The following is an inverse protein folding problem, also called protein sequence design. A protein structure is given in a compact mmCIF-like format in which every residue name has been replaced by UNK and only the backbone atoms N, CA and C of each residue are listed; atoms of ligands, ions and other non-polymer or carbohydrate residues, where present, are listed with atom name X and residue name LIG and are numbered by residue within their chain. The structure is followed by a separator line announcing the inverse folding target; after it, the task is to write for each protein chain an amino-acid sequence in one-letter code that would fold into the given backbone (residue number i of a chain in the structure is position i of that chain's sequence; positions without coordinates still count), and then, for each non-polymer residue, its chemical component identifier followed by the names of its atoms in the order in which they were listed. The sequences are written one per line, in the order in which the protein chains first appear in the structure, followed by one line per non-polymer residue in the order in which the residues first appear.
data_IF_732139682294
#
_entry.id   IF_732139682294
#
_cell.length_a   1.000
_cell.length_b   1.000
_cell.length_c   1.000
_cell.angle_alpha   90.00
_cell.angle_beta   90.00
_cell.angle_gamma   90.00
#
_symmetry.space_group_name_H-M   'P 1'
#
loop_
_entity.id
_entity.type
_entity.pdbx_description
1 polymer ?
#
# COMPACT_ATOMS: atom_id res chain seq x y z
N UNK A 1 -13.57 -11.60 -6.80
CA UNK A 1 -13.74 -10.77 -6.56
C UNK A 1 -14.52 -10.09 -5.21
N UNK A 2 -14.07 -9.45 -4.48
CA UNK A 2 -14.78 -8.82 -3.22
C UNK A 2 -15.43 -8.05 -3.32
N UNK A 3 -16.87 -7.99 -2.83
CA UNK A 3 -18.18 -7.05 -2.79
C UNK A 3 -18.47 -6.64 -1.88
N UNK A 4 -18.13 -5.63 -1.22
CA UNK A 4 -18.65 -4.98 -0.40
C UNK A 4 -20.08 -4.63 0.53
N UNK A 5 -21.07 -4.54 -0.33
CA UNK A 5 -22.23 -4.77 -0.57
C UNK A 5 -23.30 -6.14 -0.03
N UNK A 6 -22.77 -7.27 0.14
CA UNK A 6 -22.81 -8.10 0.42
C UNK A 6 -22.82 -8.85 1.93
N UNK A 7 -23.71 -9.58 2.08
CA UNK A 7 -24.51 -10.39 3.22
C UNK A 7 -23.38 -11.18 4.24
N UNK A 8 -22.23 -11.17 3.32
CA UNK A 8 -20.92 -11.99 4.02
C UNK A 8 -19.95 -11.01 3.92
N UNK A 9 -20.04 -9.63 4.27
CA UNK A 9 -18.85 -9.05 4.59
C UNK A 9 -18.24 -9.56 6.05
N UNK A 10 -19.09 -9.79 6.83
CA UNK A 10 -18.64 -9.72 8.23
C UNK A 10 -17.63 -10.85 7.86
N UNK A 11 -18.44 -12.27 7.66
CA UNK A 11 -17.55 -13.58 7.49
C UNK A 11 -16.28 -13.40 7.13
N UNK A 12 -16.07 -12.57 5.65
CA UNK A 12 -14.73 -11.96 5.12
C UNK A 12 -13.69 -11.26 6.21
N UNK A 13 -14.32 -10.62 7.07
CA UNK A 13 -13.32 -9.78 7.45
C UNK A 13 -13.12 -10.91 8.84
N UNK A 14 -14.06 -11.61 9.33
CA UNK A 14 -13.36 -12.29 10.30
C UNK A 14 -12.50 -13.60 9.93
N UNK A 15 -12.71 -14.39 8.66
CA UNK A 15 -12.06 -15.33 8.35
C UNK A 15 -10.37 -14.57 8.00
N UNK A 16 -10.64 -13.05 7.51
CA UNK A 16 -9.14 -12.61 7.04
C UNK A 16 -8.66 -11.95 8.49
N UNK A 17 -9.14 -11.52 9.91
CA UNK A 17 -8.87 -11.87 10.97
C UNK A 17 -7.95 -12.64 11.01
N UNK A 18 -8.21 -14.45 11.06
CA UNK A 18 -7.85 -15.38 11.93
C UNK A 18 -6.66 -15.60 10.72
N UNK A 19 -6.64 -15.50 9.22
CA UNK A 19 -5.41 -15.66 8.28
C UNK A 19 -4.99 -15.11 8.89
N UNK A 20 -5.06 -13.48 9.26
CA UNK A 20 -3.58 -13.06 9.72
C UNK A 20 -2.71 -12.93 11.15
N UNK A 21 -3.59 -14.26 11.86
CA UNK A 21 -3.43 -14.22 13.25
C UNK A 21 -1.80 -15.47 13.03
N UNK A 22 -2.53 -16.29 12.10
CA UNK A 22 -1.52 -17.80 11.90
C UNK A 22 -0.18 -17.30 11.80
N UNK A 23 0.43 -16.47 11.42
CA UNK A 23 1.79 -16.04 11.10
C UNK A 23 2.21 -14.98 12.43
N UNK A 24 1.16 -14.26 13.28
CA UNK A 24 2.03 -13.06 13.84
C UNK A 24 2.99 -13.23 15.24
N UNK A 25 3.02 -14.48 15.42
CA UNK A 25 4.11 -14.75 16.54
C UNK A 25 5.16 -15.17 15.68
N UNK A 26 5.34 -15.80 14.67
CA UNK A 26 6.42 -15.94 13.75
C UNK A 26 7.33 -14.68 13.06
N UNK A 27 6.45 -13.74 12.58
CA UNK A 27 6.66 -12.72 11.90
C UNK A 27 7.04 -11.69 13.17
N UNK A 28 6.61 -11.95 14.12
CA UNK A 28 7.04 -11.04 15.66
C UNK A 28 8.22 -11.30 15.86
N UNK A 29 8.69 -12.59 16.13
CA UNK A 29 10.01 -13.19 16.62
C UNK A 29 11.07 -12.86 15.10
N UNK A 30 10.88 -12.64 14.19
CA UNK A 30 11.89 -13.22 13.03
C UNK A 30 12.14 -11.23 12.38
N UNK A 31 10.99 -10.52 12.62
CA UNK A 31 11.17 -9.53 11.46
C UNK A 31 10.89 -9.89 10.48
N UNK A 32 10.65 -10.85 9.69
CA UNK A 32 10.71 -10.94 8.29
C UNK A 32 9.54 -10.17 8.13
N UNK A 33 9.54 -9.57 6.35
CA UNK A 33 8.93 -8.95 5.56
C UNK A 33 7.56 -10.13 5.67
N UNK A 34 6.03 -9.69 5.65
CA UNK A 34 5.11 -10.73 5.70
C UNK A 34 4.32 -10.99 4.51
N UNK A 35 5.38 -11.77 3.40
CA UNK A 35 4.78 -12.34 2.39
C UNK A 35 3.84 -13.10 2.14
N UNK A 36 3.49 -14.04 2.97
CA UNK A 36 1.96 -14.64 2.91
C UNK A 36 1.16 -14.03 2.85
N UNK A 37 1.45 -13.40 3.90
CA UNK A 37 0.05 -12.18 4.38
C UNK A 37 -0.49 -11.43 3.27
N UNK A 38 1.00 -11.00 2.54
CA UNK A 38 0.51 -10.12 1.35
C UNK A 38 0.11 -11.02 0.35
N UNK A 39 0.52 -11.94 -0.34
CA UNK A 39 -0.07 -13.10 -1.32
C UNK A 39 -1.37 -13.86 -0.83
N UNK A 40 -1.64 -13.83 0.23
CA UNK A 40 -3.66 -14.06 0.64
C UNK A 40 -4.40 -12.88 0.68
N UNK A 41 -3.75 -11.40 0.85
CA UNK A 41 -4.27 -10.22 0.52
C UNK A 41 -4.57 -10.36 -1.05
N UNK A 42 -3.35 -10.43 -1.88
CA UNK A 42 -3.64 -10.23 -3.01
C UNK A 42 -4.63 -11.19 -3.75
N UNK A 43 -4.46 -12.15 -3.69
CA UNK A 43 -5.20 -13.27 -3.93
C UNK A 43 -7.22 -13.78 -3.27
N UNK A 44 -7.14 -12.35 -2.57
CA UNK A 44 -8.30 -12.42 -2.01
C UNK A 44 -8.72 -10.99 -2.71
N UNK A 45 -7.50 -10.35 -3.48
CA UNK A 45 -8.43 -9.00 -4.12
C UNK A 45 -8.60 -7.65 -3.07
N UNK A 46 -7.72 -7.93 -2.02
CA UNK A 46 -7.74 -7.21 -0.85
C UNK A 46 -7.15 -5.20 -0.86
N UNK A 47 -5.81 -6.08 -1.99
CA UNK A 47 -4.95 -5.02 -1.72
C UNK A 47 -5.36 -3.75 -2.49
N UNK A 48 -6.59 -4.10 -3.71
CA UNK A 48 -7.11 -2.97 -4.82
C UNK A 48 -8.51 -2.92 -4.30
N UNK A 49 -9.01 -2.75 -3.06
CA UNK A 49 -10.26 -2.55 -2.61
C UNK A 49 -10.28 -0.59 -2.68
N UNK A 50 -9.34 -0.05 -2.92
CA UNK A 50 -8.96 1.39 -2.79
C UNK A 50 -9.15 1.70 -4.01
N UNK A 51 -8.88 1.01 -5.31
CA UNK A 51 -8.72 1.26 -6.55
C UNK A 51 -10.35 1.84 -6.87
N UNK A 52 -10.23 2.81 -8.03
CA UNK A 52 -11.77 3.11 -8.93
C UNK A 52 -12.23 1.78 -9.24
N UNK A 53 -13.55 1.95 -9.43
CA UNK A 53 -14.14 0.72 -10.22
C UNK A 53 -14.01 0.96 -11.58
N UNK A 54 -13.75 2.04 -12.86
CA UNK A 54 -13.38 2.45 -13.92
C UNK A 54 -11.84 1.61 -14.01
N UNK A 55 -11.44 1.11 -13.39
CA UNK A 55 -9.49 0.87 -13.23
C UNK A 55 -9.91 -0.56 -12.67
N UNK A 56 -10.79 -1.13 -12.66
CA UNK A 56 -11.43 -2.79 -12.12
C UNK A 56 -11.13 -3.14 -10.50
N UNK A 57 -11.14 -1.83 -10.15
CA UNK A 57 -11.18 -1.81 -8.45
C UNK A 57 -12.36 -2.50 -8.27
N UNK A 58 -12.45 -2.13 -6.63
CA UNK A 58 -13.81 -2.65 -5.70
C UNK A 58 -14.63 -0.62 -5.58
N UNK A 59 -13.91 0.25 -5.85
CA UNK A 59 -14.27 1.31 -5.08
C UNK A 59 -14.61 1.69 -3.84
N UNK A 60 -13.96 0.63 -2.44
CA UNK A 60 -14.91 0.82 -1.56
C UNK A 60 -14.92 2.17 -0.53
N UNK A 61 -15.51 2.31 0.16
CA UNK A 61 -15.54 3.35 1.04
C UNK A 61 -14.79 3.54 2.39
N UNK A 62 -14.28 4.66 2.43
CA UNK A 62 -13.41 5.12 3.37
C UNK A 62 -14.18 3.85 5.13
N UNK A 63 -15.21 3.83 5.01
CA UNK A 63 -15.64 3.59 6.36
C UNK A 63 -15.39 1.44 5.97
N UNK A 64 -14.93 1.09 4.66
CA UNK A 64 -15.23 -0.49 4.45
C UNK A 64 -13.60 -0.52 4.60
N UNK A 65 -12.85 0.94 3.88
CA UNK A 65 -11.26 0.29 3.94
C UNK A 65 -10.87 0.67 5.24
N UNK A 66 -11.03 1.26 6.13
CA UNK A 66 -11.73 0.83 8.17
C UNK A 66 -12.01 -0.37 8.45
N UNK A 67 -12.65 -1.02 8.35
CA UNK A 67 -12.63 -2.54 8.84
C UNK A 67 -11.88 -3.43 8.39
N UNK A 68 -11.59 -2.94 7.22
CA UNK A 68 -10.62 -3.62 6.70
C UNK A 68 -9.31 -3.53 7.48
N UNK A 69 -8.94 -2.43 7.05
CA UNK A 69 -7.36 -2.45 7.87
C UNK A 69 -7.62 -2.76 9.75
N UNK A 70 -8.82 -2.39 10.41
CA UNK A 70 -9.13 -2.74 11.79
C UNK A 70 -8.74 -4.64 11.76
N UNK A 71 -9.37 -5.29 10.23
CA UNK A 71 -9.61 -6.94 10.47
C UNK A 71 -8.18 -7.34 10.38
N UNK A 72 -7.12 -6.60 9.50
CA UNK A 72 -6.32 -7.13 9.44
C UNK A 72 -5.29 -6.96 10.65
N UNK A 73 -5.19 -5.71 11.52
CA UNK A 73 -4.77 -4.75 12.49
C UNK A 73 -4.71 -5.93 13.55
N UNK A 74 -5.76 -6.69 14.13
CA UNK A 74 -6.10 -7.38 14.96
C UNK A 74 -5.16 -8.76 14.58
N UNK A 75 -5.02 -9.37 13.63
CA UNK A 75 -4.11 -10.44 13.72
C UNK A 75 -2.94 -9.93 12.99
N UNK A 76 -2.24 -9.17 12.90
CA UNK A 76 -0.82 -8.34 12.28
C UNK A 76 -1.20 -7.07 12.25
N UNK A 77 -0.61 -6.16 13.23
CA UNK A 77 -0.43 -4.94 12.75
C UNK A 77 0.62 -4.50 12.06
N UNK A 78 1.48 -5.10 11.75
CA UNK A 78 2.67 -4.55 10.65
C UNK A 78 2.08 -4.45 9.01
N UNK A 79 1.57 -5.90 8.88
CA UNK A 79 0.66 -6.15 7.41
C UNK A 79 -0.36 -4.99 7.18
N UNK A 80 -1.17 -4.73 8.27
CA UNK A 80 -2.01 -3.93 8.36
C UNK A 80 -1.33 -2.55 7.92
N UNK A 81 -0.27 -1.80 8.22
CA UNK A 81 0.34 -1.00 7.91
C UNK A 81 0.33 -0.69 6.84
N UNK A 82 1.09 -1.84 6.19
CA UNK A 82 1.56 -1.70 4.49
C UNK A 82 0.13 -1.56 3.76
N UNK A 83 -0.83 -2.14 4.37
CA UNK A 83 -2.72 -2.08 3.48
C UNK A 83 -3.06 -0.75 3.67
N UNK A 84 -2.51 -0.20 4.96
CA UNK A 84 -3.30 1.31 4.99
C UNK A 84 -2.28 2.54 3.96
N UNK A 85 -0.64 2.01 4.06
CA UNK A 85 -0.24 3.32 3.21
C UNK A 85 -0.84 2.69 1.39
N UNK A 86 -0.87 1.49 0.82
CA UNK A 86 -1.24 1.05 -0.37
C UNK A 86 -2.45 2.08 -0.66
N UNK A 87 -3.88 1.83 0.43
CA UNK A 87 -4.86 2.70 0.47
C UNK A 87 -4.80 3.85 0.29
N UNK A 88 -3.98 4.72 0.97
CA UNK A 88 -4.23 6.38 1.20
C UNK A 88 -3.51 6.71 -0.20
N UNK A 89 -2.06 5.82 -0.95
CA UNK A 89 -1.62 5.98 -1.69
C UNK A 89 -2.88 6.28 -3.43
N UNK A 90 -3.45 4.99 -3.26
CA UNK A 90 -4.84 4.85 -4.32
C UNK A 90 -6.06 5.98 -4.17
N UNK A 91 -6.29 6.08 -2.94
CA UNK A 91 -7.22 7.70 -3.22
C UNK A 91 -6.82 9.09 -2.95
N UNK A 92 -5.55 8.91 -2.57
CA UNK A 92 -4.94 10.11 -3.07
C UNK A 92 -4.20 10.30 -5.23
N UNK A 93 -3.74 9.75 -5.18
CA UNK A 93 -3.58 9.15 -7.32
C UNK A 93 -4.87 9.46 -7.54
N UNK A 94 -6.41 8.60 -7.08
CA UNK A 94 -7.47 9.12 -7.53
C UNK A 94 -7.75 10.55 -8.22
N UNK A 95 -7.74 10.99 -6.93
CA UNK A 95 -7.82 12.25 -6.63
C UNK A 95 -6.82 13.73 -7.14
N UNK A 96 -5.68 12.94 -7.83
CA UNK A 96 -4.48 14.12 -8.36
C UNK A 96 -4.75 13.97 -10.00
N UNK A 97 -5.21 14.98 -10.38
CA UNK A 97 -5.51 14.53 -11.92
C UNK A 97 -3.90 15.91 -12.23
N UNK A 98 -3.12 15.76 -11.73
CA UNK A 98 -1.54 16.57 -12.48
C UNK A 98 -1.22 14.98 -12.55
N UNK A 99 -1.23 14.04 -12.62
CA UNK A 99 -0.47 12.33 -12.88
C UNK A 99 -1.33 12.17 -14.28
N UNK A 100 -0.11 11.69 -15.22
CA UNK A 100 -0.18 11.72 -16.40
C UNK A 100 -1.61 10.32 -16.41
N UNK A 101 -2.45 10.33 -16.68
CA UNK A 101 -3.74 9.43 -16.50
C UNK A 101 -3.37 8.44 -17.35
N UNK A 102 -2.77 8.12 -18.36
CA UNK A 102 -1.96 6.58 -18.47
C UNK A 102 -1.46 5.86 -17.40
N UNK A 103 -0.18 6.74 -16.92
CA UNK A 103 0.53 6.28 -15.43
C UNK A 103 -0.41 6.40 -14.69
N UNK A 104 -1.15 6.80 -14.40
CA UNK A 104 -2.00 6.53 -13.34
C UNK A 104 -2.89 5.21 -13.08
N UNK A 105 -3.03 5.12 -14.85
CA UNK A 105 -4.10 3.98 -14.87
C UNK A 105 -3.53 2.36 -14.98
N UNK A 106 -2.03 2.71 -15.08
CA UNK A 106 -1.20 1.47 -15.34
C UNK A 106 -0.82 1.13 -13.55
N UNK A 107 -0.61 1.85 -12.79
CA UNK A 107 -0.90 1.26 -11.62
C UNK A 107 -1.78 0.97 -10.56
N UNK A 108 -3.56 0.90 -11.18
CA UNK A 108 -4.45 0.98 -10.44
C UNK A 108 -4.49 -0.23 -11.35
N UNK A 109 -4.20 -0.59 -12.54
CA UNK A 109 -4.15 -2.22 -13.63
C UNK A 109 -3.23 -2.95 -12.75
N UNK A 110 -2.11 -2.25 -12.65
CA UNK A 110 -0.83 -3.41 -11.96
C UNK A 110 -1.82 -3.87 -9.99
N UNK A 111 -2.21 -2.84 -9.67
CA UNK A 111 -2.53 -3.23 -8.18
C UNK A 111 -3.93 -4.05 -8.28
N UNK A 112 -4.72 -4.02 -9.34
CA UNK A 112 -5.46 -5.10 -9.43
C UNK A 112 -5.44 -6.53 -10.30
N UNK A 113 -4.75 -6.49 -11.01
CA UNK A 113 -4.60 -7.60 -11.86
C UNK A 113 -3.21 -8.47 -11.25
N UNK A 114 -2.28 -7.66 -10.63
CA UNK A 114 -0.67 -8.47 -10.04
C UNK A 114 -0.88 -7.78 -8.57
N UNK A 115 -1.49 -7.45 -8.05
CA UNK A 115 -1.52 -7.04 -6.36
C UNK A 115 -0.13 -5.95 -6.71
N UNK A 116 0.19 -5.28 -7.14
CA UNK A 116 1.14 -4.45 -7.03
C UNK A 116 1.06 -3.53 -5.80
N UNK A 117 2.20 -3.45 -5.07
CA UNK A 117 2.37 -2.31 -4.57
C UNK A 117 2.82 -1.03 -4.40
N UNK A 118 2.50 -0.13 -3.78
CA UNK A 118 2.78 1.38 -4.09
C UNK A 118 3.06 1.61 -2.72
N UNK A 119 4.18 2.47 -2.61
CA UNK A 119 4.61 3.41 -1.30
C UNK A 119 5.28 5.25 -1.88
N UNK A 120 5.35 5.89 -1.13
CA UNK A 120 6.36 6.80 -1.07
C UNK A 120 7.41 6.61 0.05
N UNK A 121 8.59 6.58 -0.81
CA UNK A 121 10.10 6.65 -0.33
C UNK A 121 10.51 7.97 -0.16
N UNK A 122 9.89 9.26 1.04
CA UNK A 122 10.25 10.27 1.09
C UNK A 122 11.71 10.57 1.60
N UNK A 123 11.67 9.69 2.97
CA UNK A 123 13.03 9.98 4.53
C UNK A 123 14.05 9.61 3.41
N UNK A 124 15.43 11.05 3.96
CA UNK A 124 16.65 11.09 3.86
C UNK A 124 16.94 10.95 4.74
N UNK A 125 18.39 10.17 5.27
CA UNK A 125 18.82 10.23 6.88
C UNK A 125 19.64 11.33 7.17
N UNK A 126 20.14 12.43 6.34
CA UNK A 126 20.87 13.26 6.58
C UNK A 126 19.47 15.04 6.81
N UNK A 127 18.13 14.44 6.17
CA UNK A 127 16.86 15.56 6.68
C UNK A 127 15.74 15.72 6.65
N UNK A 128 16.05 14.66 8.18
CA UNK A 128 15.21 14.52 8.91
C UNK A 128 13.69 14.63 8.38
N UNK A 129 12.64 15.14 8.98
CA UNK A 129 11.57 15.49 9.18
C UNK A 129 11.53 16.54 7.98
N UNK A 130 10.74 16.27 6.64
CA UNK A 130 10.31 17.21 5.46
C UNK A 130 9.88 18.65 6.23
N UNK A 131 9.29 19.03 7.07
CA UNK A 131 9.33 20.31 7.48
C UNK A 131 10.17 21.35 7.04
N UNK A 132 11.36 20.50 8.10
CA UNK A 132 12.53 21.69 7.47
C UNK A 132 13.15 22.51 5.97
N UNK A 133 12.45 21.73 4.81
CA UNK A 133 13.00 22.56 3.53
C UNK A 133 14.35 21.58 2.75
N UNK A 134 15.18 21.24 3.20
CA UNK A 134 16.63 21.02 2.96
C UNK A 134 16.29 19.87 1.30
N UNK A 135 17.14 20.54 0.81
CA UNK A 135 17.01 19.60 -0.40
C UNK A 135 17.21 18.15 -0.46
N UNK A 136 16.68 17.36 -1.29
CA UNK A 136 16.84 15.97 -1.36
C UNK A 136 18.15 15.60 -2.03
N UNK A 137 19.58 14.68 -1.45
CA UNK A 137 20.23 14.31 -2.37
C UNK A 137 19.97 13.49 -2.91
N UNK A 138 19.11 12.87 -2.96
CA UNK A 138 18.51 12.39 -4.37
C UNK A 138 18.62 13.24 -5.74
N UNK A 139 19.53 13.04 -6.78
CA UNK A 139 19.44 13.46 -7.83
C UNK A 139 18.90 12.60 -8.65
N UNK A 140 17.93 13.52 -9.69
CA UNK A 140 17.40 13.20 -10.84
C UNK A 140 18.27 13.94 -12.17
N UNK A 141 18.71 13.14 -12.98
CA UNK A 141 20.20 13.71 -14.48
C UNK A 141 18.70 13.36 -15.44
N UNK A 142 18.36 14.61 -16.21
CA UNK A 142 17.84 14.16 -17.62
C UNK A 142 18.74 13.66 -18.68
N UNK A 143 18.47 12.59 -19.21
CA UNK A 143 19.15 11.98 -20.48
C UNK A 143 18.22 11.68 -21.73
N UNK A 144 18.91 11.17 -22.81
CA UNK A 144 17.72 11.37 -23.90
C UNK A 144 16.91 10.82 -23.68
N UNK A 145 16.19 9.37 -23.51
CA UNK A 145 14.60 8.45 -23.10
C UNK A 145 14.49 8.87 -21.71
N UNK A 146 14.64 9.87 -20.60
CA UNK A 146 13.79 9.86 -19.57
C UNK A 146 14.86 10.73 -18.42
N UNK A 147 15.47 9.62 -17.41
CA UNK A 147 15.37 10.51 -16.27
C UNK A 147 16.49 9.02 -15.55
N UNK A 148 17.79 9.20 -15.36
CA UNK A 148 18.36 8.79 -14.33
C UNK A 148 18.92 9.16 -13.03
N UNK A 149 18.22 8.28 -11.72
CA UNK A 149 17.89 8.67 -10.35
C UNK A 149 18.90 8.24 -9.86
N UNK A 150 19.87 8.75 -9.09
CA UNK A 150 21.13 8.09 -7.79
C UNK A 150 20.41 9.16 -6.71
N UNK A 151 20.28 8.42 -5.51
CA UNK A 151 20.14 8.57 -4.55
C UNK A 151 20.19 7.08 -3.46
N UNK A 152 20.11 7.67 -2.07
CA UNK A 152 19.47 6.81 -0.80
C UNK A 152 18.38 7.26 0.20
N UNK A 153 17.17 6.51 0.23
CA UNK A 153 15.77 6.81 0.94
C UNK A 153 16.60 6.03 2.39
N UNK A 154 16.47 6.43 3.67
CA UNK A 154 16.03 5.22 5.20
C UNK A 154 14.92 6.38 5.80
N UNK A 155 14.41 5.29 6.44
CA UNK A 155 13.17 5.95 6.94
C UNK A 155 14.09 5.75 8.82
N UNK A 156 15.51 5.73 8.79
CA UNK A 156 15.78 5.25 10.18
C UNK A 156 17.46 6.00 9.75
N UNK A 157 17.27 6.77 11.13
CA UNK A 157 18.56 7.40 11.76
C UNK A 157 19.49 6.08 12.53
N UNK A 158 20.59 6.36 11.90
CA UNK A 158 21.39 5.24 12.45
C UNK A 158 21.90 6.19 13.75
N UNK A 159 21.79 5.85 14.84
CA UNK A 159 22.44 6.13 16.33
C UNK A 159 24.10 5.56 15.80
#
# INVERSE_FOLDING_TARGET
MIHPERDDWARQLTALRQQMAEQAASLDASGEFPWRNIDHLRAGGWLSLAVPPSCGGAGASLAQLQQVIAAIAWGEPATALIVCMQYLHHLRLAENDAWHAPLRQQVFHDAVEHGGLINSLRVEPELGSPARGGLPDTVATRRAEGWDISGHKNLYHRH
#
